data_IF_314256853482
#
_entry.id   IF_314256853482
#
_cell.length_a   1.000
_cell.length_b   1.000
_cell.length_c   1.000
_cell.angle_alpha   90.00
_cell.angle_beta   90.00
_cell.angle_gamma   90.00
#
_symmetry.space_group_name_H-M   'P 1'
#
loop_
_entity.id
_entity.type
_entity.pdbx_description
1 polymer ?
#
# COMPACT_ATOMS: atom_id res chain seq x y z
N UNK A 1 4.15 6.52 29.06
CA UNK A 1 4.18 6.55 28.09
C UNK A 1 4.71 7.06 26.89
N UNK A 2 5.16 5.36 26.21
CA UNK A 2 6.54 5.96 24.97
C UNK A 2 5.75 7.10 24.16
N UNK A 3 6.27 7.92 23.75
CA UNK A 3 5.69 9.15 22.59
C UNK A 3 5.68 8.27 21.22
N UNK A 4 4.38 8.61 20.58
CA UNK A 4 4.09 8.08 19.48
C UNK A 4 5.44 9.16 18.74
N UNK A 5 6.43 7.99 18.01
CA UNK A 5 7.23 8.79 16.94
C UNK A 5 6.87 9.24 15.76
N UNK A 6 6.64 10.22 15.11
CA UNK A 6 5.94 10.50 14.01
C UNK A 6 5.93 9.15 13.28
N UNK A 7 5.02 8.43 12.84
CA UNK A 7 4.89 7.60 11.99
C UNK A 7 5.25 8.15 10.24
N UNK A 8 6.85 8.47 9.97
CA UNK A 8 6.82 8.22 8.35
C UNK A 8 6.55 7.41 8.31
N UNK A 9 5.46 7.27 7.05
CA UNK A 9 5.50 5.72 6.16
C UNK A 9 6.57 5.49 4.89
N UNK A 10 7.69 4.86 5.27
CA UNK A 10 8.38 4.45 4.30
C UNK A 10 7.93 3.63 3.23
N UNK A 11 7.27 2.49 3.62
CA UNK A 11 6.57 1.98 3.26
C UNK A 11 5.34 2.41 2.14
N UNK A 12 4.51 2.94 2.76
CA UNK A 12 3.46 3.98 1.64
C UNK A 12 4.62 4.36 0.61
N UNK A 13 5.32 4.97 0.76
CA UNK A 13 6.07 5.92 -0.12
C UNK A 13 6.93 5.25 -0.82
N UNK A 14 7.51 3.86 -0.44
CA UNK A 14 8.17 2.86 -1.66
C UNK A 14 7.00 2.42 -2.32
N UNK A 15 5.96 2.22 -1.63
CA UNK A 15 5.12 1.47 -2.65
C UNK A 15 4.32 2.49 -3.85
N UNK A 16 4.46 4.01 -3.41
CA UNK A 16 3.84 4.81 -4.43
C UNK A 16 4.96 4.85 -5.35
N UNK A 17 6.52 4.83 -4.92
CA UNK A 17 7.58 4.92 -6.24
C UNK A 17 7.55 3.58 -6.93
N UNK A 18 7.47 2.31 -6.31
CA UNK A 18 7.20 1.33 -7.35
C UNK A 18 5.70 1.23 -8.09
N UNK A 19 4.28 1.79 -7.75
CA UNK A 19 3.69 1.66 -8.28
C UNK A 19 4.36 2.75 -9.69
N UNK A 20 4.44 3.75 -9.50
CA UNK A 20 4.60 4.74 -10.19
C UNK A 20 6.32 4.44 -11.72
N UNK A 21 6.49 2.93 -11.87
CA UNK A 21 6.92 2.55 -12.66
C UNK A 21 6.12 1.89 -13.60
N UNK A 22 4.95 1.57 -13.38
CA UNK A 22 3.52 0.71 -13.81
C UNK A 22 2.83 2.24 -14.35
N UNK A 23 2.85 1.73 -15.71
CA UNK A 23 2.13 3.20 -16.91
C UNK A 23 0.77 3.28 -16.60
N UNK A 24 -0.26 2.15 -16.14
CA UNK A 24 -1.55 1.88 -15.86
C UNK A 24 -1.61 2.76 -14.61
N UNK A 25 -0.61 3.53 -13.49
CA UNK A 25 -0.86 3.94 -12.45
C UNK A 25 -0.87 5.56 -12.58
N UNK A 26 -0.52 5.93 -13.68
CA UNK A 26 0.14 7.34 -13.83
C UNK A 26 -0.78 8.24 -13.87
N UNK A 27 -2.12 7.42 -14.11
CA UNK A 27 -3.71 8.62 -14.02
C UNK A 27 -3.83 8.55 -12.29
N UNK A 28 -3.30 8.20 -12.08
CA UNK A 28 -3.37 8.16 -10.28
C UNK A 28 -2.59 8.63 -9.53
N UNK A 29 -3.15 10.25 -8.76
CA UNK A 29 -2.25 11.06 -8.25
C UNK A 29 -1.22 10.88 -7.13
N UNK A 30 -0.29 11.56 -6.60
CA UNK A 30 0.75 11.13 -5.33
C UNK A 30 -0.26 10.86 -4.38
N UNK A 31 -1.22 10.63 -3.76
CA UNK A 31 -1.79 10.92 -2.27
C UNK A 31 -2.46 9.90 -2.18
N UNK A 32 -3.10 9.31 -3.69
CA UNK A 32 -4.16 8.40 -4.23
C UNK A 32 -3.07 6.88 -4.45
N UNK A 33 -1.66 7.49 -4.64
CA UNK A 33 -0.79 5.65 -4.23
C UNK A 33 -0.29 5.76 -3.41
N UNK A 34 -0.78 6.75 -2.32
CA UNK A 34 0.21 6.73 -1.00
C UNK A 34 -0.94 6.50 0.25
N UNK A 35 -2.38 6.69 -0.08
CA UNK A 35 -3.32 5.98 0.72
C UNK A 35 -3.58 4.75 0.26
N UNK A 36 -3.59 4.16 -0.78
CA UNK A 36 -3.33 2.68 -1.29
C UNK A 36 -2.19 2.06 -0.58
N UNK A 37 -1.18 2.46 -0.35
CA UNK A 37 0.17 2.24 0.05
C UNK A 37 0.01 2.19 1.55
N UNK A 38 -0.52 3.62 2.69
CA UNK A 38 -0.66 2.73 3.89
C UNK A 38 -1.79 2.11 4.31
N UNK A 39 -2.39 1.54 3.64
CA UNK A 39 -3.41 0.23 3.52
C UNK A 39 -2.96 -1.16 3.99
N UNK A 40 -1.96 -0.94 2.28
CA UNK A 40 -0.63 -2.15 2.27
C UNK A 40 0.00 -2.10 3.90
N UNK A 41 0.96 -0.98 3.74
CA UNK A 41 1.88 -1.20 5.24
C UNK A 41 0.82 -1.27 6.50
N UNK A 42 -0.41 -0.98 6.63
CA UNK A 42 -1.07 -1.49 7.97
C UNK A 42 -0.91 -3.10 7.61
N UNK A 43 -1.22 -3.45 7.13
CA UNK A 43 -1.45 -5.28 6.61
C UNK A 43 -0.02 -5.76 6.70
N UNK A 44 1.15 -5.13 6.37
CA UNK A 44 2.45 -5.60 7.10
C UNK A 44 2.75 -5.27 7.91
N UNK A 45 2.48 -4.78 9.16
CA UNK A 45 2.43 -4.49 10.55
C UNK A 45 1.57 -5.11 10.94
N UNK A 46 0.62 -5.98 11.03
CA UNK A 46 -0.40 -6.27 11.35
C UNK A 46 -1.22 -5.06 12.16
N UNK A 47 -1.34 -3.94 11.85
CA UNK A 47 -1.63 -2.80 13.17
C UNK A 47 -3.70 -3.22 13.27
N UNK A 48 -3.74 -3.15 13.97
CA UNK A 48 -4.78 -3.13 15.02
C UNK A 48 -6.01 -1.95 14.26
N UNK A 49 -5.12 -1.06 13.50
CA UNK A 49 -6.52 0.08 13.21
C UNK A 49 -6.57 -0.04 11.80
N UNK A 50 -6.47 -1.17 10.75
CA UNK A 50 -6.00 -1.39 9.35
C UNK A 50 -7.56 -1.24 9.33
N UNK A 51 -8.77 -2.05 9.72
CA UNK A 51 -9.84 -1.52 9.71
C UNK A 51 -10.67 -0.14 9.39
N UNK A 52 -10.29 0.62 10.63
CA UNK A 52 -10.49 2.05 10.73
C UNK A 52 -9.70 3.05 9.36
N UNK A 53 -8.33 2.76 9.27
CA UNK A 53 -7.48 3.08 7.72
C UNK A 53 -8.48 3.00 6.53
N UNK A 54 -9.10 1.49 6.69
CA UNK A 54 -9.79 1.57 5.41
C UNK A 54 -10.95 2.28 5.25
N UNK A 55 -11.53 2.23 6.46
CA UNK A 55 -13.24 2.73 6.46
C UNK A 55 -13.04 4.77 6.11
N UNK A 56 -11.93 4.96 6.64
CA UNK A 56 -11.15 6.02 6.48
C UNK A 56 -11.02 6.67 5.14
N UNK A 57 -10.20 6.08 4.55
CA UNK A 57 -10.07 5.79 3.04
C UNK A 57 -11.30 5.87 2.04
N UNK A 58 -12.13 4.74 2.26
CA UNK A 58 -13.29 4.78 1.36
C UNK A 58 -14.24 5.97 1.69
N UNK A 59 -14.60 6.72 3.16
CA UNK A 59 -15.37 7.90 3.03
C UNK A 59 -14.62 9.18 2.70
N UNK A 60 -13.63 9.35 2.39
CA UNK A 60 -13.10 9.98 2.06
C UNK A 60 -12.79 10.12 0.34
N UNK A 61 -13.16 9.02 -0.86
CA UNK A 61 -13.18 8.73 -1.38
C UNK A 61 -11.49 8.38 -2.36
N UNK A 62 -10.62 8.21 -1.16
CA UNK A 62 -9.67 7.88 -2.13
C UNK A 62 -9.70 6.19 -2.47
N UNK A 63 -8.55 5.51 -3.30
CA UNK A 63 -8.42 4.65 -3.60
C UNK A 63 -8.15 3.64 -2.42
N UNK A 64 -8.78 2.38 -2.38
CA UNK A 64 -8.49 0.84 -1.58
C UNK A 64 -8.22 -0.15 -2.40
N UNK A 65 -8.41 0.22 -3.95
CA UNK A 65 -8.10 -1.41 -4.62
C UNK A 65 -7.14 -0.78 -5.69
N UNK A 66 -7.19 -1.70 -6.63
CA UNK A 66 -5.70 -1.43 -7.70
C UNK A 66 -6.49 -1.03 -8.61
N UNK A 67 -7.73 -1.58 -9.08
CA UNK A 67 -8.51 -1.11 -10.03
C UNK A 67 -8.83 0.03 -10.28
N UNK A 68 -9.19 0.63 -8.67
CA UNK A 68 -9.11 2.31 -8.81
C UNK A 68 -7.86 3.04 -9.25
N UNK A 69 -6.84 2.25 -8.55
CA UNK A 69 -5.37 3.08 -9.33
C UNK A 69 -4.95 2.74 -10.54
N UNK A 70 -6.02 2.66 -11.65
CA UNK A 70 -5.58 1.71 -12.58
C UNK A 70 -5.28 0.72 -13.32
N UNK A 71 -4.48 0.14 -12.23
CA UNK A 71 -4.00 -1.46 -12.16
C UNK A 71 -4.59 -2.60 -11.74
N UNK A 72 -4.44 -3.68 -12.74
CA UNK A 72 -4.68 -5.00 -12.23
C UNK A 72 -4.35 -5.77 -11.32
N UNK A 73 -4.75 -6.68 -10.98
CA UNK A 73 -3.95 -7.95 -9.85
C UNK A 73 -3.03 -8.72 -10.40
N UNK A 74 -2.23 -8.22 -11.67
CA UNK A 74 -1.40 -9.15 -12.70
C UNK A 74 -0.07 -9.07 -12.13
N UNK A 75 0.34 -10.52 -11.28
CA UNK A 75 1.07 -10.44 -10.37
C UNK A 75 2.51 -10.09 -10.41
N UNK A 76 2.65 -10.77 -12.12
CA UNK A 76 4.31 -9.86 -13.05
C UNK A 76 4.40 -8.78 -12.53
N UNK A 77 3.41 -7.70 -12.77
CA UNK A 77 3.51 -6.14 -12.80
C UNK A 77 3.72 -5.74 -10.97
N UNK A 78 3.13 -6.62 -10.19
CA UNK A 78 2.69 -6.13 -8.50
C UNK A 78 4.31 -6.62 -8.32
N UNK A 79 4.97 -7.86 -9.12
CA UNK A 79 6.62 -8.35 -8.63
C UNK A 79 7.42 -7.35 -8.91
N UNK A 80 7.27 -6.71 -9.98
CA UNK A 80 8.07 -5.38 -10.48
C UNK A 80 7.92 -4.48 -9.47
N UNK A 81 6.91 -4.11 -9.09
CA UNK A 81 6.56 -3.13 -8.09
C UNK A 81 7.47 -3.09 -6.52
N UNK A 82 7.22 -4.15 -6.01
CA UNK A 82 7.73 -5.45 -4.92
C UNK A 82 9.33 -5.18 -5.21
N UNK A 83 9.63 -5.72 -6.09
CA UNK A 83 11.47 -5.46 -6.50
C UNK A 83 11.95 -3.94 -6.25
N UNK A 84 11.00 -2.79 -6.62
CA UNK A 84 11.30 -2.06 -6.99
C UNK A 84 11.90 -1.19 -5.37
N UNK A 85 10.92 -1.55 -4.31
CA UNK A 85 10.65 -1.49 -3.16
C UNK A 85 11.89 -2.06 -2.42
N UNK A 86 12.16 -2.91 -2.90
CA UNK A 86 13.64 -3.40 -2.18
C UNK A 86 15.05 -3.10 -2.71
N UNK A 87 14.84 -2.11 -3.73
CA UNK A 87 15.88 -1.84 -4.77
C UNK A 87 16.54 -0.84 -3.74
N UNK A 88 17.63 -0.55 -4.30
CA UNK A 88 18.98 0.67 -3.21
C UNK A 88 18.18 1.72 -3.38
N UNK A 89 17.04 2.77 -4.44
CA UNK A 89 16.07 3.51 -4.29
C UNK A 89 14.90 3.40 -3.11
N UNK A 90 14.39 2.04 -2.67
CA UNK A 90 13.13 1.81 -2.66
C UNK A 90 13.82 1.34 -0.84
N UNK A 91 15.29 1.47 -0.64
CA UNK A 91 15.79 0.90 1.36
C UNK A 91 15.32 1.74 2.11
N UNK A 92 14.12 2.62 2.22
CA UNK A 92 13.75 3.48 3.57
C UNK A 92 12.68 2.17 4.39
N UNK A 93 12.64 1.09 3.41
CA UNK A 93 11.41 -0.01 4.44
C UNK A 93 12.35 -0.79 5.34
N UNK A 94 13.62 -0.12 5.16
CA UNK A 94 14.25 -0.89 5.78
C UNK A 94 13.89 -0.36 7.82
N UNK A 95 13.78 0.81 7.44
CA UNK A 95 13.79 1.34 8.93
C UNK A 95 11.88 1.24 9.80
N UNK A 96 11.44 0.32 9.07
CA UNK A 96 9.65 -0.15 9.56
C UNK A 96 10.16 -0.76 11.03
N UNK A 97 9.19 -0.68 11.61
CA UNK A 97 9.68 -1.48 13.13
C UNK A 97 9.40 -2.87 13.01
N UNK A 98 8.91 -3.23 11.83
CA UNK A 98 8.60 -4.71 11.76
C UNK A 98 9.93 -5.00 10.63
N UNK A 99 9.25 -6.76 10.10
CA UNK A 99 10.42 -7.13 8.96
C UNK A 99 9.29 -7.12 8.04
N UNK A 100 9.53 -6.09 6.33
CA UNK A 100 9.10 -6.46 5.67
C UNK A 100 9.72 -7.16 4.54
N UNK A 101 9.09 -8.59 4.20
CA UNK A 101 9.39 -9.10 3.15
C UNK A 101 8.60 -9.43 1.55
N UNK A 102 9.66 -9.27 0.55
CA UNK A 102 8.75 -9.31 -0.54
C UNK A 102 7.72 -10.12 -0.74
N UNK A 103 7.73 -11.18 -0.35
CA UNK A 103 5.92 -12.39 -0.13
C UNK A 103 5.27 -11.84 0.67
N UNK A 104 5.52 -11.14 1.64
CA UNK A 104 4.81 -10.87 2.52
C UNK A 104 4.19 -9.34 2.32
N UNK A 105 5.02 -8.35 1.40
CA UNK A 105 4.80 -7.02 0.78
C UNK A 105 3.68 -7.50 -0.16
N UNK A 106 3.93 -8.40 -0.71
CA UNK A 106 2.74 -9.08 -2.04
C UNK A 106 1.70 -9.37 -1.78
N UNK A 107 1.85 -9.96 -0.37
CA UNK A 107 0.44 -10.98 -0.13
C UNK A 107 -0.60 -9.95 0.53
N UNK A 108 0.38 -8.64 1.58
CA UNK A 108 -0.53 -7.36 1.69
C UNK A 108 -0.86 -6.83 1.00
N UNK A 109 -0.61 -6.26 -0.52
CA UNK A 109 -0.94 -5.91 -1.67
C UNK A 109 -2.18 -6.64 -1.99
N UNK A 110 -2.52 -7.63 -2.12
CA UNK A 110 -3.10 -8.28 -2.77
C UNK A 110 -4.51 -8.25 -1.59
N UNK A 111 -3.78 -8.88 -0.44
CA UNK A 111 -4.92 -8.58 0.98
C UNK A 111 -5.86 -7.37 0.74
N UNK A 112 -4.99 -6.24 0.23
CA UNK A 112 -5.50 -4.44 0.69
C UNK A 112 -6.37 -4.38 -0.64
N UNK A 113 -6.16 -5.16 -1.58
CA UNK A 113 -7.15 -5.22 -2.75
C UNK A 113 -8.62 -5.85 -2.77
N UNK A 114 -8.39 -7.35 -2.29
CA UNK A 114 -9.40 -7.86 -1.79
C UNK A 114 -10.61 -7.04 -0.41
N UNK A 115 -9.92 -6.42 0.50
CA UNK A 115 -10.31 -5.81 1.19
C UNK A 115 -10.92 -4.37 0.59
N UNK A 116 -10.59 -4.00 -0.01
CA UNK A 116 -11.55 -2.58 -1.00
C UNK A 116 -12.17 -2.75 -1.41
N UNK A 117 -12.71 -3.90 -2.19
CA UNK A 117 -13.06 -4.61 -3.01
C UNK A 117 -14.99 -4.53 -2.18
N UNK A 118 -13.96 -5.72 -0.90
CA UNK A 118 -15.05 -6.11 -0.67
C UNK A 118 -16.45 -4.91 0.68
N UNK A 119 -14.81 -4.22 0.72
CA UNK A 119 -15.55 -2.62 1.21
C UNK A 119 -16.46 -1.87 0.52
N UNK A 120 -16.03 -1.56 -0.60
CA UNK A 120 -17.01 -1.04 -1.79
C UNK A 120 -18.12 -2.23 -2.20
N UNK A 121 -18.58 -3.56 -2.19
CA UNK A 121 -19.24 -4.03 -2.90
C UNK A 121 -20.40 -3.97 -1.02
N UNK A 122 -20.02 -3.44 -0.17
CA UNK A 122 -20.86 -3.78 1.55
C UNK A 122 -21.36 -2.28 1.28
N UNK A 123 -21.60 -1.42 0.18
CA UNK A 123 -22.26 0.14 0.28
C UNK A 123 -23.04 -0.03 -0.84
#
# INVERSE_FOLDING_TARGET
>A
MPGSVPRESPCAHALHNGFTQLPATHRALHGEKVAFGLLVQCLVEGAEETEEVLSLLVDLGLPVTLEELGCEADEEALRSVVDHVFSREGRKVENEPVEVTPEGLLAAILQADALGRAARGRR
#
